data_IF_403156645556
#
_entry.id   IF_403156645556
#
_cell.length_a   1.000
_cell.length_b   1.000
_cell.length_c   1.000
_cell.angle_alpha   90.00
_cell.angle_beta   90.00
_cell.angle_gamma   90.00
#
_symmetry.space_group_name_H-M   'P 1'
#
loop_
_entity.id
_entity.type
_entity.pdbx_description
1 polymer ?
#
# COMPACT_ATOMS: atom_id res chain seq x y z
N UNK A 1 6.99 19.30 8.99
CA UNK A 1 7.03 19.38 7.04
C UNK A 1 6.64 20.37 7.56
N UNK A 2 7.59 21.61 6.56
CA UNK A 2 7.50 23.10 6.40
C UNK A 2 6.43 23.51 5.38
N UNK A 3 6.32 24.51 4.93
CA UNK A 3 5.31 25.22 4.05
C UNK A 3 5.22 24.83 2.54
N UNK A 4 6.35 24.01 2.32
CA UNK A 4 6.79 23.43 0.91
C UNK A 4 6.43 21.58 0.79
N UNK A 5 6.48 21.24 2.10
CA UNK A 5 6.57 19.97 2.11
C UNK A 5 7.68 18.99 2.28
N UNK A 6 8.96 20.18 2.81
CA UNK A 6 9.88 19.05 2.81
C UNK A 6 9.87 18.90 4.47
N UNK A 7 10.74 17.09 4.81
CA UNK A 7 10.78 17.21 6.20
C UNK A 7 11.83 18.03 6.97
N UNK A 8 11.34 18.44 7.62
CA UNK A 8 12.13 19.77 8.86
C UNK A 8 12.22 18.71 10.57
N UNK A 9 13.32 18.45 11.17
CA UNK A 9 13.83 18.07 11.95
C UNK A 9 13.32 19.56 12.93
N UNK A 10 11.84 20.21 13.93
CA UNK A 10 12.27 21.00 14.67
C UNK A 10 12.64 20.77 15.69
N UNK A 11 12.74 19.43 16.47
CA UNK A 11 13.32 19.21 17.66
C UNK A 11 14.40 18.75 17.86
N UNK A 12 15.54 18.92 18.55
CA UNK A 12 16.90 18.72 18.87
C UNK A 12 16.64 17.32 19.94
N UNK A 13 17.32 16.39 18.63
CA UNK A 13 17.57 15.02 19.18
C UNK A 13 19.29 14.95 19.62
N UNK A 14 19.14 14.45 21.03
CA UNK A 14 20.26 14.24 21.49
C UNK A 14 20.82 12.97 21.44
N UNK A 15 21.57 12.70 20.69
CA UNK A 15 22.39 11.17 20.49
C UNK A 15 23.40 10.76 21.05
N UNK A 16 23.74 9.70 21.78
CA UNK A 16 25.03 9.40 22.35
C UNK A 16 26.14 9.37 21.23
N UNK A 17 27.24 9.34 22.02
CA UNK A 17 28.74 9.39 20.88
C UNK A 17 28.63 8.42 20.08
N UNK A 18 29.17 8.27 18.88
CA UNK A 18 28.58 6.94 18.04
C UNK A 18 28.56 7.12 16.43
N UNK A 19 28.72 5.89 15.69
CA UNK A 19 28.25 6.28 13.86
C UNK A 19 26.30 6.92 13.97
N UNK A 20 26.13 7.85 12.93
CA UNK A 20 24.85 8.10 12.58
C UNK A 20 24.94 7.60 11.15
N UNK A 21 23.67 6.85 10.88
CA UNK A 21 23.11 6.34 10.04
C UNK A 21 21.74 7.38 9.44
N UNK A 22 21.89 7.81 8.38
CA UNK A 22 20.69 8.64 7.88
C UNK A 22 20.57 7.78 6.40
N UNK A 23 19.16 7.37 6.81
CA UNK A 23 18.12 6.92 5.64
C UNK A 23 17.37 7.95 5.30
N UNK A 24 17.41 8.31 3.80
CA UNK A 24 16.43 9.10 3.06
C UNK A 24 15.68 8.58 2.23
N UNK A 25 14.47 8.29 1.98
CA UNK A 25 13.74 7.45 1.61
C UNK A 25 13.51 8.77 0.07
N UNK A 26 13.51 8.06 -0.49
CA UNK A 26 12.84 8.55 -1.98
C UNK A 26 11.56 9.00 -2.00
N UNK A 27 10.89 9.95 -2.20
CA UNK A 27 9.44 10.25 -2.24
C UNK A 27 9.46 9.29 -3.61
N UNK A 28 8.05 8.43 -3.61
CA UNK A 28 7.99 7.42 -4.64
C UNK A 28 7.06 9.12 -5.66
N UNK A 29 7.66 9.25 -7.10
CA UNK A 29 6.76 10.38 -7.57
C UNK A 29 5.31 10.19 -7.56
N UNK A 30 4.48 10.99 -6.95
CA UNK A 30 2.94 10.73 -6.87
C UNK A 30 2.74 10.99 -8.81
N UNK A 31 2.77 9.94 -9.34
CA UNK A 31 2.50 9.63 -10.35
C UNK A 31 0.50 10.28 -10.46
N UNK A 32 0.58 11.46 -11.06
CA UNK A 32 -0.73 12.65 -10.75
C UNK A 32 -1.36 11.25 -11.18
N UNK A 33 -2.34 11.21 -10.30
CA UNK A 33 -3.52 10.61 -10.48
C UNK A 33 -4.49 11.42 -11.09
N UNK A 34 -4.72 11.20 -12.63
CA UNK A 34 -5.37 11.55 -13.82
C UNK A 34 -6.35 10.43 -13.16
N UNK A 35 -7.83 10.59 -12.74
CA UNK A 35 -8.08 9.34 -12.58
C UNK A 35 -9.30 9.44 -13.96
N UNK A 36 -8.51 9.21 -14.84
CA UNK A 36 -9.67 8.26 -16.15
C UNK A 36 -10.44 7.18 -15.49
N UNK A 37 -11.70 7.82 -15.14
CA UNK A 37 -12.25 6.78 -15.22
C UNK A 37 -12.91 5.78 -16.22
N UNK A 38 -11.98 4.59 -16.37
CA UNK A 38 -12.27 3.38 -16.82
C UNK A 38 -13.10 3.22 -16.36
N UNK A 39 -13.92 2.57 -17.33
CA UNK A 39 -15.55 1.80 -16.82
C UNK A 39 -14.68 0.08 -16.41
N UNK A 40 -15.49 0.22 -14.82
CA UNK A 40 -15.21 -0.98 -13.97
C UNK A 40 -15.28 -1.88 -14.80
N UNK A 41 -14.06 -2.76 -15.32
CA UNK A 41 -13.99 -4.51 -15.78
C UNK A 41 -15.36 -5.05 -14.98
N UNK A 42 -16.41 -5.39 -15.20
CA UNK A 42 -17.09 -6.77 -14.81
C UNK A 42 -16.58 -7.50 -14.80
N UNK A 43 -16.47 -7.94 -13.49
CA UNK A 43 -15.42 -9.11 -12.52
C UNK A 43 -15.76 -10.40 -13.39
N UNK A 44 -13.83 -10.91 -14.62
CA UNK A 44 -14.10 -11.90 -15.21
C UNK A 44 -14.26 -12.90 -14.21
N UNK A 45 -14.69 -13.76 -14.54
CA UNK A 45 -14.89 -15.63 -13.65
C UNK A 45 -13.60 -15.59 -14.24
N UNK A 46 -12.56 -15.89 -13.30
CA UNK A 46 -11.35 -16.36 -13.49
C UNK A 46 -11.63 -18.04 -13.95
N UNK A 47 -11.17 -17.86 -15.50
CA UNK A 47 -11.28 -19.22 -15.86
C UNK A 47 -9.67 -20.16 -15.54
N UNK A 48 -10.20 -21.15 -14.77
CA UNK A 48 -8.83 -22.09 -14.31
C UNK A 48 -8.79 -23.26 -15.27
N UNK A 49 -7.64 -23.87 -15.17
CA UNK A 49 -7.67 -25.19 -15.69
C UNK A 49 -7.74 -26.43 -14.27
N UNK A 50 -7.47 -25.76 -13.54
CA UNK A 50 -6.65 -26.57 -12.59
C UNK A 50 -8.47 -26.97 -11.35
N UNK A 51 -8.95 -27.97 -11.68
CA UNK A 51 -10.66 -27.97 -10.55
C UNK A 51 -10.14 -28.11 -9.47
N UNK A 52 -9.10 -28.05 -8.43
CA UNK A 52 -9.43 -27.61 -7.57
C UNK A 52 -9.52 -26.28 -7.07
N UNK A 53 -8.83 -25.47 -7.86
CA UNK A 53 -9.11 -23.72 -8.12
C UNK A 53 -10.55 -23.50 -8.53
N UNK A 54 -10.86 -24.24 -9.20
CA UNK A 54 -12.28 -23.80 -9.68
C UNK A 54 -13.79 -23.59 -8.27
N UNK A 55 -13.36 -24.20 -7.99
CA UNK A 55 -14.08 -24.88 -6.65
C UNK A 55 -13.78 -23.75 -5.47
N UNK A 56 -12.95 -23.59 -5.60
CA UNK A 56 -12.46 -22.25 -4.64
C UNK A 56 -13.15 -20.80 -4.94
N UNK A 57 -12.86 -20.96 -6.07
CA UNK A 57 -13.08 -19.60 -7.66
C UNK A 57 -14.66 -19.38 -6.94
N UNK A 58 -15.42 -20.24 -6.95
CA UNK A 58 -17.04 -20.24 -7.24
C UNK A 58 -17.54 -19.97 -5.35
N UNK A 59 -16.51 -20.46 -4.77
CA UNK A 59 -16.97 -19.96 -3.18
C UNK A 59 -16.41 -19.24 -2.59
N UNK A 60 -15.41 -17.95 -3.31
CA UNK A 60 -14.52 -16.78 -2.87
C UNK A 60 -15.45 -15.82 -3.31
N UNK A 61 -15.46 -14.90 -3.22
CA UNK A 61 -16.27 -13.45 -3.77
C UNK A 61 -14.50 -12.59 -4.38
N UNK A 62 -14.77 -12.12 -5.82
CA UNK A 62 -13.52 -11.13 -6.33
C UNK A 62 -13.42 -10.38 -5.04
N UNK A 63 -12.44 -9.53 -5.08
CA UNK A 63 -11.93 -8.15 -4.35
C UNK A 63 -12.71 -7.53 -4.97
N UNK A 64 -13.46 -6.34 -4.24
CA UNK A 64 -14.04 -5.29 -4.57
C UNK A 64 -13.19 -4.13 -5.47
N UNK A 65 -13.79 -3.44 -6.46
CA UNK A 65 -13.06 -2.95 -6.89
C UNK A 65 -12.50 -1.85 -6.47
N UNK A 66 -12.74 -1.74 -5.52
CA UNK A 66 -12.10 -0.07 -4.59
C UNK A 66 -10.96 -1.14 -3.39
N UNK A 67 -10.92 -2.21 -3.65
CA UNK A 67 -9.36 -3.24 -3.30
C UNK A 67 -8.58 -2.28 -2.92
N UNK A 68 -7.64 -1.12 -2.03
CA UNK A 68 -6.53 -0.89 -2.56
C UNK A 68 -5.89 -2.45 -1.52
N UNK A 69 -5.00 -2.66 -1.81
CA UNK A 69 -3.63 -3.54 -1.31
C UNK A 69 -2.93 -3.03 -0.63
N UNK A 70 -2.42 -1.63 -1.19
CA UNK A 70 -1.21 -1.08 0.09
C UNK A 70 -2.05 -0.56 1.69
N UNK A 71 -3.07 -0.42 1.10
CA UNK A 71 -4.24 0.03 2.71
C UNK A 71 -4.35 -1.03 3.87
N UNK A 72 -4.92 -2.54 2.82
CA UNK A 72 -5.15 -3.80 3.48
C UNK A 72 -3.53 -4.43 4.05
N UNK A 73 -2.41 -4.38 3.25
CA UNK A 73 -1.32 -4.77 4.00
C UNK A 73 -0.90 -3.75 5.04
N UNK A 74 -0.88 -2.49 5.24
CA UNK A 74 -0.93 -1.52 6.33
C UNK A 74 -1.88 -2.31 7.31
N UNK A 75 -3.12 -1.92 6.92
CA UNK A 75 -3.90 -2.99 7.88
C UNK A 75 -3.72 -3.90 8.85
N UNK A 76 -3.43 -5.21 8.10
CA UNK A 76 -2.53 -6.27 8.35
C UNK A 76 -1.33 -6.03 9.46
N UNK A 77 -0.13 -5.46 8.92
CA UNK A 77 0.93 -5.27 9.20
C UNK A 77 0.45 -4.27 10.81
N UNK A 78 -0.45 -3.37 11.12
CA UNK A 78 -0.96 -2.73 12.14
C UNK A 78 -1.79 -3.75 13.10
N UNK A 79 -2.43 -4.47 12.27
CA UNK A 79 -3.26 -5.05 13.52
C UNK A 79 -2.04 -6.60 13.96
N UNK A 80 -1.31 -6.78 13.13
CA UNK A 80 -0.15 -8.06 13.74
C UNK A 80 0.88 -7.59 14.33
N UNK A 81 1.43 -6.14 14.44
CA UNK A 81 2.74 -5.34 14.79
C UNK A 81 1.98 -4.82 16.33
N UNK A 82 0.68 -4.83 15.90
CA UNK A 82 0.34 -3.66 16.93
C UNK A 82 1.14 -2.10 17.35
N UNK A 83 1.16 -1.54 16.01
CA UNK A 83 1.91 -0.69 15.31
C UNK A 83 0.78 0.85 15.79
#
# INVERSE_FOLDING_TARGET
MDQSGNLLITELVNLPPGNVEVIVWSATDTHDHTTTSEPAPETPKRRTKIKALQNWFEKTQPAPPDFDPDQAKWEYLKEKHNL
#
